data_IF_448884072434
#
_entry.id   IF_448884072434
#
_cell.length_a   1.000
_cell.length_b   1.000
_cell.length_c   1.000
_cell.angle_alpha   90.00
_cell.angle_beta   90.00
_cell.angle_gamma   90.00
#
_symmetry.space_group_name_H-M   'P 1'
#
loop_
_entity.id
_entity.type
_entity.pdbx_description
1 polymer ?
#
# COMPACT_ATOMS: atom_id res chain seq x y z
N UNK A 1 14.89 -18.74 -8.39
CA UNK A 1 13.48 -17.73 -9.80
C UNK A 1 12.16 -18.21 -9.21
N UNK A 2 11.87 -17.02 -8.41
CA UNK A 2 10.45 -17.25 -7.83
C UNK A 2 9.74 -16.12 -8.71
N UNK A 3 8.57 -16.37 -9.02
CA UNK A 3 7.39 -15.70 -9.86
C UNK A 3 7.07 -14.93 -9.37
N UNK A 4 7.34 -13.79 -8.90
CA UNK A 4 6.77 -12.23 -8.79
C UNK A 4 5.57 -12.26 -8.84
N UNK A 5 4.65 -12.50 -7.95
CA UNK A 5 3.18 -12.92 -7.46
C UNK A 5 2.82 -11.46 -7.21
N UNK A 6 1.96 -11.00 -7.65
CA UNK A 6 1.21 -9.99 -7.55
C UNK A 6 -0.32 -10.20 -6.49
N UNK A 7 -0.47 -9.65 -5.23
CA UNK A 7 -1.30 -9.87 -4.62
C UNK A 7 -2.36 -8.62 -4.31
N UNK A 8 -3.60 -9.24 -3.96
CA UNK A 8 -4.45 -8.02 -3.56
C UNK A 8 -5.27 -8.89 -2.17
N UNK A 9 -5.10 -8.13 -1.49
CA UNK A 9 -6.24 -7.99 -0.03
C UNK A 9 -6.99 -7.34 0.16
N UNK A 10 -8.48 -7.58 0.54
CA UNK A 10 -9.29 -7.35 0.84
C UNK A 10 -9.29 -7.65 2.56
N UNK A 11 -9.84 -6.48 2.84
CA UNK A 11 -10.30 -6.69 4.27
C UNK A 11 -11.99 -5.80 4.63
N UNK A 12 -12.82 -6.36 5.00
CA UNK A 12 -14.36 -5.81 5.43
C UNK A 12 -14.03 -5.54 6.48
N UNK A 13 -14.28 -4.24 7.33
CA UNK A 13 -14.24 -4.24 8.73
C UNK A 13 -15.81 -4.04 8.85
N UNK A 14 -15.95 -4.95 9.97
CA UNK A 14 -17.47 -5.29 10.75
C UNK A 14 -17.49 -4.42 11.78
N UNK A 15 -17.59 -2.82 11.87
CA UNK A 15 -17.38 -1.88 12.58
C UNK A 15 -18.09 -0.56 12.14
N UNK A 16 -18.66 0.61 13.04
CA UNK A 16 -19.39 1.67 12.92
C UNK A 16 -18.87 2.61 12.09
N UNK A 17 -17.38 2.30 11.91
CA UNK A 17 -16.47 3.25 11.29
C UNK A 17 -16.37 2.85 9.84
N UNK A 18 -16.96 3.66 8.93
CA UNK A 18 -16.40 2.94 7.22
C UNK A 18 -15.17 3.14 7.00
N UNK A 19 -13.76 2.58 7.56
CA UNK A 19 -12.43 2.55 7.48
C UNK A 19 -12.00 1.11 6.73
N UNK A 20 -12.31 1.11 5.38
CA UNK A 20 -11.78 -0.26 4.85
C UNK A 20 -10.37 0.15 4.66
N UNK A 21 -9.63 -0.95 4.24
CA UNK A 21 -7.94 -1.20 4.02
C UNK A 21 -8.18 -2.18 2.64
N UNK A 22 -7.32 -1.70 1.94
CA UNK A 22 -7.23 -2.44 0.39
C UNK A 22 -5.31 -2.51 0.36
N UNK A 23 -5.18 -3.50 0.79
CA UNK A 23 -3.45 -4.20 0.20
C UNK A 23 -3.27 -4.21 -0.96
N UNK A 24 -2.36 -3.89 -1.59
CA UNK A 24 -1.70 -4.38 -3.15
C UNK A 24 -0.10 -4.55 -3.34
N UNK A 25 0.14 -5.79 -3.55
CA UNK A 25 1.07 -6.11 -3.46
C UNK A 25 2.23 -5.74 -4.92
N UNK A 26 2.78 -5.05 -4.97
CA UNK A 26 3.85 -4.46 -6.10
C UNK A 26 5.20 -5.56 -5.71
N UNK A 27 5.75 -5.56 -7.00
CA UNK A 27 7.03 -5.74 -7.48
C UNK A 27 8.52 -5.14 -6.76
N UNK A 28 7.95 -3.62 -7.24
CA UNK A 28 8.64 -2.48 -6.62
C UNK A 28 7.82 -1.60 -5.75
N UNK A 29 7.42 -1.38 -4.72
CA UNK A 29 6.64 -0.26 -4.14
C UNK A 29 7.20 1.35 -3.98
N UNK A 30 8.47 1.28 -4.45
CA UNK A 30 9.27 2.43 -4.45
C UNK A 30 8.65 3.44 -5.73
N UNK A 31 8.61 2.56 -7.17
CA UNK A 31 8.33 2.90 -8.17
C UNK A 31 6.59 3.54 -8.19
N UNK A 32 6.06 2.90 -7.48
CA UNK A 32 4.74 3.68 -7.08
C UNK A 32 4.42 4.50 -6.38
N UNK A 33 5.45 4.76 -5.17
CA UNK A 33 5.41 6.06 -4.36
C UNK A 33 6.06 7.04 -4.82
N UNK A 34 7.23 6.61 -6.08
CA UNK A 34 7.10 8.14 -6.96
C UNK A 34 6.24 8.33 -7.99
N UNK A 35 5.85 7.60 -8.80
CA UNK A 35 4.52 8.01 -9.36
C UNK A 35 3.16 8.60 -8.47
N UNK A 36 3.23 8.27 -7.43
CA UNK A 36 2.32 8.95 -6.15
C UNK A 36 2.62 10.75 -5.86
N UNK A 37 3.69 10.49 -5.65
CA UNK A 37 4.56 11.76 -5.78
C UNK A 37 4.20 12.70 -6.24
N UNK A 38 4.60 12.09 -7.71
CA UNK A 38 4.91 13.04 -8.76
C UNK A 38 3.53 13.42 -9.34
N UNK A 39 2.55 12.77 -9.04
CA UNK A 39 0.73 12.90 -9.62
C UNK A 39 0.28 13.81 -7.98
N UNK A 40 0.80 14.06 -7.40
CA UNK A 40 0.18 15.04 -5.91
C UNK A 40 -0.84 13.86 -5.01
N UNK A 41 -0.83 12.61 -5.18
CA UNK A 41 -1.96 12.11 -4.48
C UNK A 41 -0.98 11.97 -2.88
N UNK A 42 -2.18 12.11 -2.22
CA UNK A 42 -2.25 12.11 -0.83
C UNK A 42 -1.80 11.24 0.06
N UNK A 43 -0.39 10.97 0.20
CA UNK A 43 0.01 9.94 0.97
C UNK A 43 -0.22 9.62 2.35
N UNK A 44 -0.52 9.25 3.33
CA UNK A 44 -0.62 8.93 4.57
C UNK A 44 0.32 8.42 5.20
N UNK A 45 0.95 7.17 4.97
CA UNK A 45 2.25 7.20 5.66
C UNK A 45 2.85 6.92 4.39
N UNK A 46 4.68 7.52 4.53
CA UNK A 46 5.80 7.30 3.19
C UNK A 46 6.02 5.84 3.21
N UNK A 47 7.00 6.02 2.49
CA UNK A 47 7.90 4.41 2.75
C UNK A 47 8.24 4.43 3.88
N UNK A 48 7.80 3.09 4.13
CA UNK A 48 8.46 2.61 5.88
C UNK A 48 8.74 1.16 5.40
N UNK A 49 10.08 1.04 5.72
CA UNK A 49 10.26 -0.45 5.56
C UNK A 49 10.63 -0.72 7.29
N UNK A 50 10.18 -2.51 7.32
CA UNK A 50 10.30 -3.42 8.22
C UNK A 50 10.92 -4.68 7.88
N UNK A 51 10.96 -5.25 9.09
CA UNK A 51 11.42 -6.75 8.73
C UNK A 51 10.49 -7.55 7.82
N UNK A 52 9.34 -7.30 7.54
CA UNK A 52 8.50 -8.08 6.84
C UNK A 52 7.98 -7.28 5.57
N UNK A 53 8.08 -6.18 5.39
CA UNK A 53 7.60 -5.76 4.52
C UNK A 53 8.01 -4.56 4.27
N UNK A 54 8.05 -3.36 3.06
CA UNK A 54 8.58 -2.01 2.82
C UNK A 54 7.21 -1.71 2.11
N UNK A 55 6.28 -0.99 3.00
CA UNK A 55 5.07 -0.13 2.57
C UNK A 55 4.97 0.98 2.59
N UNK A 56 3.73 1.75 1.67
CA UNK A 56 3.29 3.22 2.41
C UNK A 56 1.59 2.50 2.18
N UNK A 57 1.17 4.20 2.18
CA UNK A 57 -0.19 4.21 2.49
C UNK A 57 -0.76 5.29 1.95
N UNK A 58 -1.81 5.71 1.35
CA UNK A 58 -2.67 6.52 0.58
C UNK A 58 -3.93 6.61 1.26
N UNK A 59 -4.80 7.80 1.31
CA UNK A 59 -5.87 7.99 1.45
C UNK A 59 -6.48 8.50 -0.07
N UNK A 60 -7.56 7.59 -0.20
CA UNK A 60 -8.32 7.84 -1.15
C UNK A 60 -9.58 9.28 -0.90
N UNK A 61 -10.59 9.42 -2.14
CA UNK A 61 -11.42 10.30 -2.04
C UNK A 61 -12.34 10.02 -1.03
N UNK A 62 -12.70 8.49 -0.96
CA UNK A 62 -13.55 8.47 -0.23
C UNK A 62 -13.78 7.84 1.18
N UNK A 63 -12.34 8.70 1.71
CA UNK A 63 -11.64 8.09 2.96
C UNK A 63 -11.50 6.72 3.52
N UNK A 64 -11.20 5.89 2.67
CA UNK A 64 -10.37 4.23 2.36
C UNK A 64 -8.84 4.65 2.80
N UNK A 65 -8.14 3.61 3.41
CA UNK A 65 -6.84 3.54 3.26
C UNK A 65 -6.44 2.75 1.84
N UNK A 66 -5.22 2.79 1.01
CA UNK A 66 -4.67 2.02 0.36
C UNK A 66 -3.41 1.86 0.59
N UNK A 67 -3.29 0.09 0.80
CA UNK A 67 -1.86 -0.25 1.37
C UNK A 67 -1.37 -0.58 0.12
N UNK A 68 0.18 -0.40 0.08
CA UNK A 68 0.93 -1.06 -1.14
C UNK A 68 2.20 -1.57 -0.37
N UNK A 69 2.34 -2.46 -0.83
CA UNK A 69 3.84 -3.31 -0.23
C UNK A 69 4.79 -4.40 -1.17
N UNK A 70 5.86 -4.23 -0.97
CA UNK A 70 6.69 -5.20 -1.60
C UNK A 70 7.73 -5.90 -0.74
N UNK A 71 8.54 -6.47 -0.85
CA UNK A 71 9.26 -7.48 -0.29
C UNK A 71 10.06 -6.37 0.75
N UNK A 72 11.05 -6.86 1.92
CA UNK A 72 11.66 -5.76 2.90
C UNK A 72 12.79 -5.36 2.11
N UNK A 73 13.27 -4.30 2.38
CA UNK A 73 15.16 -4.57 2.49
C UNK A 73 15.66 -4.73 3.70
N UNK A 74 16.20 -5.63 2.92
CA UNK A 74 17.21 -6.54 3.59
C UNK A 74 18.23 -5.71 4.16
#
# INVERSE_FOLDING_TARGET
MGLGGHRLILSLHQGTLCEGWTGIGAGDVRMIHQLCESRGVRISIGLTNTPWVLEFRLWNQDGNTIRFGSDPDI
#
